data_IF_229880254004
#
_entry.id   IF_229880254004
#
_cell.length_a   1.000
_cell.length_b   1.000
_cell.length_c   1.000
_cell.angle_alpha   90.00
_cell.angle_beta   90.00
_cell.angle_gamma   90.00
#
_symmetry.space_group_name_H-M   'P 1'
#
loop_
_entity.id
_entity.type
_entity.pdbx_description
1 polymer ?
#
# COMPACT_ATOMS: atom_id res chain seq x y z
N UNK A 1 38.69 8.74 2.99
CA UNK A 1 37.45 8.32 2.93
C UNK A 1 36.09 8.37 3.92
N UNK A 2 35.41 9.77 3.62
CA UNK A 2 34.52 10.44 4.44
C UNK A 2 32.84 10.23 3.37
N UNK A 3 33.26 9.24 2.88
CA UNK A 3 31.51 9.23 2.43
C UNK A 3 30.47 8.89 3.15
N UNK A 4 30.75 8.25 4.36
CA UNK A 4 29.29 7.66 5.25
C UNK A 4 28.58 8.38 6.07
N UNK A 5 28.82 9.91 5.88
CA UNK A 5 28.34 10.57 7.10
C UNK A 5 26.89 11.88 6.01
N UNK A 6 27.12 11.48 4.59
CA UNK A 6 26.62 12.27 3.86
C UNK A 6 25.54 10.97 3.34
N UNK A 7 25.67 9.87 2.88
CA UNK A 7 24.85 8.70 2.99
C UNK A 7 23.89 8.79 3.93
N UNK A 8 24.48 8.56 5.07
CA UNK A 8 23.47 8.39 6.30
C UNK A 8 22.31 9.26 6.43
N UNK A 9 23.03 10.95 6.51
CA UNK A 9 22.37 11.75 6.57
C UNK A 9 20.95 11.79 4.85
N UNK A 10 21.00 11.70 3.90
CA UNK A 10 20.35 11.32 2.85
C UNK A 10 19.43 10.25 2.86
N UNK A 11 19.75 9.16 3.79
CA UNK A 11 18.88 8.19 4.37
C UNK A 11 17.92 8.18 5.42
N UNK A 12 18.38 9.34 6.06
CA UNK A 12 17.61 9.86 7.34
C UNK A 12 16.76 11.09 6.63
N UNK A 13 17.08 11.53 5.62
CA UNK A 13 16.20 12.51 5.32
C UNK A 13 14.96 11.77 3.94
N UNK A 14 15.37 10.82 3.59
CA UNK A 14 13.95 9.71 2.55
C UNK A 14 13.21 9.18 4.11
N UNK A 15 13.48 8.88 4.91
CA UNK A 15 13.32 8.08 5.62
C UNK A 15 11.83 9.38 6.57
N UNK A 16 11.94 10.55 6.34
CA UNK A 16 11.71 12.02 6.73
C UNK A 16 10.51 12.35 5.84
N UNK A 17 10.53 11.35 4.41
CA UNK A 17 9.24 11.95 3.57
C UNK A 17 7.90 11.33 3.14
N UNK A 18 7.94 10.56 4.56
CA UNK A 18 6.26 10.52 4.64
C UNK A 18 5.25 11.35 4.94
N UNK A 19 5.57 12.51 4.85
CA UNK A 19 4.46 13.76 5.29
C UNK A 19 3.21 13.87 4.81
N UNK A 20 2.01 13.52 5.91
CA UNK A 20 0.45 13.72 5.83
C UNK A 20 0.22 14.70 5.08
N UNK A 21 -0.47 14.00 3.98
CA UNK A 21 -1.34 14.83 2.76
C UNK A 21 -2.29 15.78 3.46
N UNK A 22 -1.99 17.23 3.88
CA UNK A 22 -2.35 18.13 4.97
C UNK A 22 -2.88 19.57 3.70
N UNK A 23 -3.77 20.03 3.69
CA UNK A 23 -4.85 19.57 3.60
C UNK A 23 -5.50 18.13 2.77
N UNK A 24 -6.02 17.15 3.09
CA UNK A 24 -6.69 15.83 2.49
C UNK A 24 -7.25 16.63 0.87
N UNK A 25 -7.25 16.21 -0.11
CA UNK A 25 -7.93 15.96 -1.02
C UNK A 25 -8.78 14.93 -1.66
N UNK A 26 -10.17 15.21 -1.46
CA UNK A 26 -10.74 14.11 -1.78
C UNK A 26 -11.22 14.37 -3.29
N UNK A 27 -11.64 13.43 -4.19
CA UNK A 27 -11.23 13.23 -5.69
C UNK A 27 -12.63 12.99 -6.01
N UNK A 28 -13.38 13.50 -6.85
CA UNK A 28 -14.62 13.25 -7.55
C UNK A 28 -14.35 13.32 -9.11
N UNK A 29 -15.03 12.07 -9.97
CA UNK A 29 -15.43 12.86 -11.63
C UNK A 29 -13.72 11.61 -12.03
N UNK A 30 -12.79 11.30 -11.27
CA UNK A 30 -11.44 11.19 -11.46
C UNK A 30 -11.23 9.87 -12.75
N UNK A 31 -12.28 9.10 -12.46
CA UNK A 31 -11.89 7.98 -13.55
C UNK A 31 -12.33 8.46 -15.16
N UNK A 32 -10.50 8.03 -16.16
CA UNK A 32 -10.92 9.02 -16.92
C UNK A 32 -11.96 7.93 -17.95
N UNK A 33 -12.44 8.94 -18.84
CA UNK A 33 -13.94 8.32 -20.31
C UNK A 33 -13.22 6.81 -20.57
N UNK A 34 -11.72 6.29 -21.08
CA UNK A 34 -11.01 5.09 -21.48
C UNK A 34 -10.98 4.23 -19.93
N UNK A 35 -11.53 4.37 -19.02
CA UNK A 35 -11.04 3.33 -17.23
C UNK A 35 -11.77 2.01 -17.90
N UNK A 36 -11.17 1.59 -17.41
CA UNK A 36 -11.22 -0.15 -16.85
C UNK A 36 -12.46 -0.16 -16.77
N UNK A 37 -14.36 0.01 -16.67
CA UNK A 37 -15.24 -0.08 -15.90
C UNK A 37 -15.29 -1.77 -15.24
N UNK A 38 -16.01 -1.99 -14.19
CA UNK A 38 -16.49 -2.76 -14.14
C UNK A 38 -18.13 -3.48 -14.91
N UNK A 39 -18.34 -4.75 -15.19
CA UNK A 39 -19.13 -5.30 -15.49
C UNK A 39 -20.30 -5.25 -15.27
N UNK A 40 -21.67 -4.94 -15.59
CA UNK A 40 -22.91 -5.21 -15.10
C UNK A 40 -23.25 -6.17 -14.09
N UNK A 41 -23.34 -6.10 -13.05
CA UNK A 41 -23.49 -7.25 -12.10
C UNK A 41 -22.54 -7.90 -11.56
N UNK A 42 -20.84 -6.95 -11.51
CA UNK A 42 -19.81 -7.40 -10.97
C UNK A 42 -19.44 -6.50 -10.17
N UNK A 43 -19.38 -7.27 -8.81
CA UNK A 43 -19.08 -6.52 -7.09
C UNK A 43 -17.74 -6.23 -7.67
N UNK A 44 -17.34 -4.58 -6.90
CA UNK A 44 -16.39 -4.05 -6.80
C UNK A 44 -15.61 -4.95 -5.93
N UNK A 45 -15.91 -5.44 -4.65
CA UNK A 45 -14.81 -5.94 -3.98
C UNK A 45 -15.45 -7.67 -4.10
N UNK A 46 -14.56 -8.49 -4.73
CA UNK A 46 -14.51 -10.18 -4.60
C UNK A 46 -13.39 -10.65 -3.18
N UNK A 47 -14.42 -11.84 -2.83
CA UNK A 47 -13.87 -12.71 -1.91
C UNK A 47 -12.91 -13.77 -2.21
N UNK A 48 -11.91 -14.42 -1.84
CA UNK A 48 -11.32 -15.66 -2.25
C UNK A 48 -12.13 -16.84 -1.55
N UNK A 49 -12.75 -17.86 -1.83
CA UNK A 49 -13.00 -18.59 -1.03
C UNK A 49 -12.05 -18.98 0.23
N UNK A 50 -12.60 -19.72 1.64
CA UNK A 50 -11.26 -19.98 2.38
C UNK A 50 -10.69 -21.32 1.78
N UNK A 51 -9.31 -21.44 2.32
CA UNK A 51 -8.51 -22.59 1.98
C UNK A 51 -7.59 -22.57 2.95
N UNK A 52 -7.96 -23.31 4.12
CA UNK A 52 -7.20 -23.69 5.35
C UNK A 52 -5.68 -23.91 4.84
N UNK A 53 -5.44 -25.06 4.16
CA UNK A 53 -3.77 -25.24 3.80
C UNK A 53 -2.96 -24.16 3.27
N UNK A 54 -3.59 -23.41 1.92
CA UNK A 54 -3.23 -22.60 1.40
C UNK A 54 -2.86 -21.16 2.65
N UNK A 55 -4.19 -20.91 2.95
CA UNK A 55 -4.02 -19.54 3.55
C UNK A 55 -3.11 -19.97 4.85
N UNK A 56 -2.95 -21.41 5.66
CA UNK A 56 -1.82 -21.42 6.45
C UNK A 56 -0.82 -21.77 6.21
N UNK A 57 -0.60 -22.07 5.26
CA UNK A 57 1.03 -21.91 4.55
C UNK A 57 1.42 -20.53 4.58
N UNK A 58 0.12 -19.81 3.88
CA UNK A 58 1.06 -18.16 3.40
C UNK A 58 0.65 -17.52 4.89
N UNK A 59 0.17 -17.68 6.06
CA UNK A 59 0.18 -17.05 7.85
C UNK A 59 1.60 -17.61 8.19
N UNK A 60 1.44 -18.91 8.29
CA UNK A 60 2.95 -19.10 9.22
C UNK A 60 4.10 -19.34 8.52
N UNK A 61 4.30 -19.40 7.19
CA UNK A 61 5.78 -19.39 6.64
C UNK A 61 6.22 -18.09 5.50
N UNK A 62 5.32 -17.82 5.00
CA UNK A 62 5.87 -17.16 3.86
C UNK A 62 5.74 -15.67 4.03
N UNK A 63 4.68 -15.07 5.22
CA UNK A 63 4.18 -14.18 5.75
C UNK A 63 5.36 -13.39 7.00
N UNK A 64 5.84 -14.62 7.43
CA UNK A 64 7.00 -14.73 8.75
C UNK A 64 7.48 -13.12 8.44
N UNK A 65 8.36 -13.39 7.33
CA UNK A 65 9.42 -12.63 7.08
C UNK A 65 8.84 -10.90 7.16
N UNK A 66 7.90 -10.33 6.57
CA UNK A 66 6.95 -9.40 6.67
C UNK A 66 6.46 -8.81 8.02
N UNK A 67 5.82 -9.78 8.79
CA UNK A 67 4.98 -9.90 10.07
C UNK A 67 6.60 -9.43 11.06
N UNK A 68 7.38 -10.02 10.99
CA UNK A 68 8.40 -9.65 11.56
C UNK A 68 9.52 -8.17 11.34
N UNK A 69 9.42 -8.14 9.85
CA UNK A 69 9.89 -6.59 9.71
C UNK A 69 8.76 -5.56 10.06
N UNK A 70 7.40 -6.02 10.20
CA UNK A 70 6.64 -4.97 10.42
C UNK A 70 5.98 -4.97 11.83
N UNK A 71 6.54 -5.77 12.61
CA UNK A 71 6.08 -6.21 14.12
C UNK A 71 4.62 -6.04 13.86
N UNK A 72 4.11 -6.72 13.02
CA UNK A 72 2.42 -6.94 12.99
C UNK A 72 1.63 -8.03 12.74
N UNK A 73 1.31 -9.03 13.70
CA UNK A 73 0.73 -10.40 12.95
C UNK A 73 -0.48 -10.43 11.98
N UNK A 74 -0.84 -9.25 11.21
CA UNK A 74 -2.33 -8.64 11.11
C UNK A 74 -1.57 -8.62 9.83
N UNK A 75 -0.15 -8.65 9.09
CA UNK A 75 0.55 -8.36 7.73
C UNK A 75 0.25 -10.03 6.94
N UNK A 76 -0.10 -9.96 5.96
CA UNK A 76 0.04 -10.93 5.29
C UNK A 76 -0.53 -12.35 5.55
N UNK A 77 -1.82 -12.38 6.94
CA UNK A 77 -2.42 -13.06 7.69
C UNK A 77 -3.66 -13.66 7.18
N UNK A 78 -3.73 -13.56 5.95
CA UNK A 78 -4.92 -14.26 4.81
C UNK A 78 -6.13 -14.42 5.65
N UNK A 79 -6.56 -13.33 6.50
CA UNK A 79 -7.59 -13.44 7.11
C UNK A 79 -8.41 -11.97 7.43
N UNK A 80 -8.93 -11.41 6.33
CA UNK A 80 -9.08 -10.11 6.52
C UNK A 80 -10.36 -10.04 6.79
N UNK A 81 -10.42 -8.89 8.07
CA UNK A 81 -11.93 -8.92 8.79
C UNK A 81 -12.38 -7.99 7.78
N UNK A 82 -14.12 -7.90 8.01
CA UNK A 82 -14.99 -7.26 7.44
C UNK A 82 -14.68 -5.14 7.47
N UNK A 83 -13.77 -5.12 9.03
CA UNK A 83 -13.74 -3.86 8.73
C UNK A 83 -12.70 -3.05 8.32
N UNK A 84 -11.48 -4.08 8.30
CA UNK A 84 -10.43 -3.30 6.96
C UNK A 84 -11.05 -3.24 5.47
N UNK A 85 -12.00 -4.40 5.02
CA UNK A 85 -12.99 -4.10 4.11
C UNK A 85 -13.95 -2.73 3.73
N UNK A 86 -14.08 -2.97 5.19
CA UNK A 86 -15.53 -1.80 5.13
C UNK A 86 -14.40 -0.74 4.91
N UNK A 87 -13.32 -0.33 5.93
CA UNK A 87 -12.32 1.03 5.63
C UNK A 87 -11.67 1.17 4.24
N UNK A 88 -11.76 0.24 3.21
CA UNK A 88 -10.97 0.02 2.29
C UNK A 88 -12.30 0.73 1.28
N UNK A 89 -13.56 0.09 1.32
CA UNK A 89 -14.86 0.78 0.68
C UNK A 89 -15.34 1.58 1.01
N UNK A 90 -14.89 2.50 2.47
CA UNK A 90 -15.32 3.55 2.32
C UNK A 90 -14.11 4.58 1.72
N UNK A 91 -12.99 4.38 1.71
CA UNK A 91 -11.95 5.10 1.13
C UNK A 91 -12.20 4.89 -0.43
N UNK A 92 -12.65 3.93 -1.11
CA UNK A 92 -12.63 4.77 -2.87
C UNK A 92 -14.13 5.14 -3.02
N UNK A 93 -15.34 5.10 -2.18
CA UNK A 93 -16.30 5.21 -2.32
C UNK A 93 -16.12 7.41 -1.94
N UNK A 94 -15.10 7.73 -0.66
CA UNK A 94 -15.13 8.76 -1.00
C UNK A 94 -13.95 9.88 -1.92
N UNK A 95 -13.56 8.65 -2.63
CA UNK A 95 -12.77 9.23 -3.70
C UNK A 95 -13.52 9.06 -5.26
N UNK A 96 -14.42 8.42 -4.96
CA UNK A 96 -15.51 8.41 -6.54
C UNK A 96 -13.73 6.85 -7.63
N UNK A 97 -13.73 5.78 -6.95
CA UNK A 97 -13.07 4.71 -7.15
C UNK A 97 -14.12 3.94 -7.93
N UNK A 98 -15.39 4.56 -8.28
CA UNK A 98 -15.86 2.91 -8.26
C UNK A 98 -15.50 1.88 -9.41
N UNK A 99 -15.06 1.68 -10.22
CA UNK A 99 -14.16 0.64 -11.54
C UNK A 99 -13.10 -0.08 -11.00
N UNK A 100 -12.47 0.31 -9.62
CA UNK A 100 -11.15 -0.51 -9.40
C UNK A 100 -11.85 -1.39 -8.61
N UNK A 101 -10.99 -2.79 -9.05
CA UNK A 101 -11.79 -3.85 -8.36
C UNK A 101 -10.68 -4.48 -7.53
N UNK A 102 -11.31 -5.10 -6.37
CA UNK A 102 -10.79 -5.14 -5.06
C UNK A 102 -11.12 -6.97 -5.02
N UNK A 103 -9.72 -7.50 -4.78
CA UNK A 103 -9.82 -8.83 -4.21
C UNK A 103 -9.19 -9.46 -3.14
N UNK A 104 -9.97 -9.64 -2.38
CA UNK A 104 -9.70 -10.13 -0.56
C UNK A 104 -9.33 -11.64 -1.10
N UNK A 105 -8.05 -11.89 -1.02
CA UNK A 105 -7.14 -13.02 -0.48
C UNK A 105 -7.90 -14.14 -2.09
N UNK A 106 -8.61 -13.32 -2.92
CA UNK A 106 -8.80 -13.82 -4.19
C UNK A 106 -7.40 -14.23 -5.52
N UNK A 107 -7.49 -15.48 -5.80
CA UNK A 107 -6.52 -16.21 -7.12
C UNK A 107 -7.42 -16.25 -7.69
N UNK A 108 -7.53 -14.89 -9.12
CA UNK A 108 -8.25 -14.82 -10.30
C UNK A 108 -7.53 -14.59 -11.34
N UNK A 109 -6.66 -15.37 -11.85
CA UNK A 109 -5.51 -15.42 -13.10
C UNK A 109 -6.60 -14.90 -14.16
N UNK A 110 -7.44 -15.89 -14.92
CA UNK A 110 -8.62 -15.59 -15.76
C UNK A 110 -8.66 -14.00 -15.89
N UNK A 111 -9.61 -13.93 -14.83
CA UNK A 111 -9.89 -12.44 -14.63
C UNK A 111 -8.83 -11.45 -14.71
N UNK A 112 -7.53 -11.65 -14.10
CA UNK A 112 -6.59 -10.37 -14.30
C UNK A 112 -6.40 -10.22 -15.68
N UNK A 113 -5.71 -11.64 -16.33
CA UNK A 113 -5.72 -11.21 -17.88
C UNK A 113 -6.65 -11.36 -18.71
N UNK A 114 -8.11 -11.13 -18.38
CA UNK A 114 -8.85 -10.71 -19.19
C UNK A 114 -9.18 -8.85 -18.61
N UNK A 115 -9.18 -8.57 -17.62
CA UNK A 115 -8.78 -6.96 -17.10
C UNK A 115 -7.83 -6.49 -17.84
N UNK A 116 -6.51 -6.95 -17.66
CA UNK A 116 -5.09 -6.73 -18.98
C UNK A 116 -5.80 -6.27 -20.25
N UNK A 117 -6.31 -6.92 -20.84
CA UNK A 117 -6.87 -6.67 -22.12
C UNK A 117 -7.72 -6.07 -22.40
N UNK A 118 -8.73 -5.78 -21.58
CA UNK A 118 -9.97 -4.26 -21.62
C UNK A 118 -9.40 -3.43 -21.18
N UNK A 119 -8.18 -2.78 -20.39
CA UNK A 119 -8.04 -2.25 -19.66
C UNK A 119 -7.40 -1.04 -20.97
N UNK A 120 -8.06 0.14 -21.20
CA UNK A 120 -7.88 1.03 -22.12
C UNK A 120 -6.98 2.48 -21.81
N UNK A 121 -6.62 2.75 -20.63
CA UNK A 121 -6.73 3.29 -19.95
C UNK A 121 -4.96 3.42 -19.84
N UNK A 122 -4.39 2.46 -20.15
CA UNK A 122 -2.89 2.01 -19.88
C UNK A 122 -2.66 1.83 -22.00
N UNK A 123 -1.61 2.46 -22.33
CA UNK A 123 -1.69 2.37 -23.96
C UNK A 123 -1.12 0.95 -24.12
N UNK A 124 -1.49 0.40 -25.36
CA UNK A 124 -0.93 -1.28 -26.03
C UNK A 124 0.29 -1.26 -25.28
N UNK A 125 1.41 -0.39 -26.03
CA UNK A 125 2.78 -0.66 -25.36
C UNK A 125 2.82 -1.41 -23.92
N UNK A 126 2.59 -0.49 -23.19
CA UNK A 126 3.29 -0.44 -21.66
C UNK A 126 2.56 -1.55 -21.06
N UNK A 127 0.69 -1.88 -21.96
CA UNK A 127 -0.45 -2.91 -21.32
C UNK A 127 0.48 -4.33 -21.83
N UNK A 128 1.13 -4.57 -22.82
CA UNK A 128 1.45 -5.95 -23.54
C UNK A 128 2.69 -5.85 -23.47
N UNK A 129 3.48 -5.19 -23.11
CA UNK A 129 5.03 -5.35 -22.48
C UNK A 129 5.07 -5.76 -20.49
N UNK A 130 5.06 -4.61 -20.08
CA UNK A 130 5.06 -4.84 -18.28
C UNK A 130 3.91 -5.69 -17.84
N UNK A 131 2.75 -5.01 -18.33
CA UNK A 131 1.17 -5.81 -17.87
C UNK A 131 1.22 -6.97 -18.03
N UNK A 132 1.86 -7.39 -18.83
CA UNK A 132 2.03 -8.89 -19.32
C UNK A 132 2.67 -9.50 -18.44
N UNK A 133 4.25 -9.07 -18.30
CA UNK A 133 5.10 -9.41 -17.25
C UNK A 133 3.94 -9.20 -15.71
N UNK A 134 3.78 -8.44 -15.31
CA UNK A 134 3.09 -8.38 -14.26
C UNK A 134 1.87 -9.54 -13.89
N UNK A 135 0.87 -9.35 -14.96
CA UNK A 135 0.20 -10.39 -15.03
C UNK A 135 0.72 -11.61 -14.59
N UNK A 136 1.96 -12.49 -15.20
CA UNK A 136 2.35 -13.51 -15.40
C UNK A 136 2.73 -13.62 -14.06
N UNK A 137 3.97 -12.27 -13.20
CA UNK A 137 3.77 -12.83 -12.11
C UNK A 137 2.89 -12.88 -10.74
N UNK A 138 1.75 -12.41 -11.20
CA UNK A 138 0.62 -12.51 -10.34
C UNK A 138 -0.32 -13.93 -10.33
N UNK A 139 -0.14 -14.79 -11.35
CA UNK A 139 -0.51 -16.26 -12.52
C UNK A 139 0.49 -17.59 -11.62
N UNK A 140 2.18 -16.36 -11.53
CA UNK A 140 2.88 -17.85 -11.22
C UNK A 140 3.23 -17.72 -9.86
N UNK A 141 3.00 -16.69 -9.24
CA UNK A 141 3.49 -15.95 -8.11
C UNK A 141 2.08 -15.53 -7.07
N UNK A 142 1.18 -16.51 -6.86
CA UNK A 142 0.18 -16.39 -6.27
C UNK A 142 0.23 -15.28 -4.44
N UNK A 143 -0.49 -14.38 -4.75
CA UNK A 143 -0.52 -13.48 -3.60
C UNK A 143 -0.86 -14.04 -2.06
N UNK A 144 -2.00 -14.98 -2.92
CA UNK A 144 -2.92 -16.46 -1.72
C UNK A 144 -1.71 -16.79 -1.26
N UNK A 145 -0.80 -17.14 -1.73
CA UNK A 145 0.36 -18.00 -0.71
C UNK A 145 1.50 -17.13 -0.49
N UNK A 146 2.03 -16.16 -0.88
CA UNK A 146 2.82 -15.50 -0.77
C UNK A 146 3.22 -13.67 -0.01
N UNK A 147 1.76 -13.73 0.00
CA UNK A 147 1.34 -12.31 0.72
C UNK A 147 1.81 -11.02 -0.21
N UNK A 148 1.79 -10.03 0.36
CA UNK A 148 2.64 -8.94 -0.90
C UNK A 148 0.89 -7.93 -1.03
N UNK A 149 -0.06 -7.50 -0.54
CA UNK A 149 -1.00 -6.61 -0.66
C UNK A 149 -0.49 -5.58 -1.62
N UNK A 150 -1.02 -5.51 -2.94
CA UNK A 150 -0.60 -4.11 -4.13
C UNK A 150 -1.93 -3.87 -4.99
N UNK A 151 -1.31 -2.56 -5.16
CA UNK A 151 -2.37 -2.44 -6.46
C UNK A 151 -1.68 -2.45 -7.81
N UNK A 152 -2.20 -3.62 -8.58
CA UNK A 152 -1.63 -3.44 -10.09
C UNK A 152 -2.13 -2.41 -11.56
N UNK A 153 -1.37 -1.37 -11.62
CA UNK A 153 -2.25 -0.55 -12.45
C UNK A 153 -2.47 -0.87 -14.13
N UNK A 154 -2.13 -2.03 -14.53
CA UNK A 154 -2.32 -2.85 -15.58
C UNK A 154 -3.74 -3.52 -15.43
N UNK A 155 -4.13 -4.10 -14.77
CA UNK A 155 -5.62 -4.68 -14.55
C UNK A 155 -6.66 -3.72 -14.10
N UNK A 156 -5.96 -2.59 -13.33
CA UNK A 156 -6.80 -1.76 -12.33
C UNK A 156 -7.28 -2.66 -10.95
N UNK A 157 -6.49 -3.05 -10.42
CA UNK A 157 -6.93 -4.09 -9.19
C UNK A 157 -6.00 -4.21 -8.08
N UNK A 158 -6.95 -4.00 -7.25
CA UNK A 158 -5.74 -4.22 -5.69
C UNK A 158 -6.69 -5.46 -5.51
N UNK A 159 -5.52 -6.15 -4.59
CA UNK A 159 -5.33 -7.00 -4.58
C UNK A 159 -4.73 -7.25 -2.33
N UNK A 160 -5.74 -7.71 -1.76
CA UNK A 160 -5.86 -7.78 -0.30
C UNK A 160 -5.32 -8.99 0.37
N UNK A 161 -4.00 -9.27 1.19
CA UNK A 161 -4.06 -10.69 1.85
C UNK A 161 -3.76 -9.31 3.10
N UNK A 162 -3.26 -8.49 3.80
CA UNK A 162 -3.32 -8.34 5.24
C UNK A 162 -4.62 -8.26 6.10
N UNK A 163 -4.57 -8.43 7.28
CA UNK A 163 -6.05 -7.99 8.06
C UNK A 163 -5.53 -6.49 8.69
N UNK A 164 -5.18 -5.30 8.08
CA UNK A 164 -4.63 -4.04 8.46
C UNK A 164 -5.37 -2.49 7.73
N UNK A 165 -6.45 -1.58 8.47
CA UNK A 165 -6.96 -1.18 7.46
C UNK A 165 -5.98 0.13 6.71
N UNK A 166 -4.77 0.47 7.81
CA UNK A 166 -4.25 1.08 6.87
C UNK A 166 -3.41 0.94 5.73
N UNK A 167 -2.94 -0.63 5.62
CA UNK A 167 -2.41 -1.05 4.55
C UNK A 167 -3.64 -1.12 3.26
N UNK A 168 -4.55 -1.97 3.23
CA UNK A 168 -5.30 -1.37 2.43
C UNK A 168 -5.95 -0.44 2.07
N UNK A 169 -6.12 0.73 2.59
CA UNK A 169 -6.61 2.28 2.39
C UNK A 169 -4.59 2.93 1.57
N UNK A 170 -3.45 2.16 2.11
CA UNK A 170 -2.39 2.81 1.43
C UNK A 170 -2.40 1.87 -0.40
N UNK A 171 -2.80 0.91 -0.29
CA UNK A 171 -3.26 0.18 -1.83
C UNK A 171 -4.87 1.17 -2.84
N UNK A 172 -5.33 1.43 -1.87
CA UNK A 172 -6.59 2.50 -2.50
C UNK A 172 -6.00 3.69 -2.93
N UNK A 173 -5.06 4.16 -2.13
CA UNK A 173 -3.98 5.59 -2.50
C UNK A 173 -3.37 5.33 -3.71
N UNK A 174 -2.58 3.84 -3.68
CA UNK A 174 -2.08 3.71 -5.17
C UNK A 174 -3.37 3.84 -6.82
N UNK A 175 -4.27 3.03 -5.89
CA UNK A 175 -5.49 3.55 -7.31
C UNK A 175 -5.75 4.83 -7.33
N UNK A 176 -5.83 5.60 -6.37
CA UNK A 176 -6.34 7.64 -6.66
C UNK A 176 -5.25 7.97 -7.36
N UNK A 177 -3.95 7.60 -6.98
CA UNK A 177 -2.95 8.41 -7.47
C UNK A 177 -2.91 8.20 -8.98
N UNK A 178 -2.88 6.41 -9.64
CA UNK A 178 -2.76 6.14 -10.68
C UNK A 178 -4.68 6.74 -11.83
N UNK A 179 -5.39 6.85 -10.92
CA UNK A 179 -6.89 7.69 -11.33
C UNK A 179 -6.49 9.04 -12.38
N UNK A 180 -5.91 9.91 -10.85
CA UNK A 180 -5.27 11.40 -11.33
C UNK A 180 -4.46 11.43 -12.87
N UNK A 181 -3.57 10.48 -12.96
CA UNK A 181 -2.42 10.75 -14.08
C UNK A 181 -2.94 10.15 -15.82
N UNK A 182 -2.68 11.54 -16.32
CA UNK A 182 -2.88 11.25 -17.41
C UNK A 182 -2.73 10.09 -18.46
N UNK A 183 -0.70 9.97 -18.22
CA UNK A 183 0.04 9.13 -18.54
C UNK A 183 -0.11 7.94 -17.65
N UNK A 184 -1.28 6.80 -17.53
CA UNK A 184 -0.73 5.81 -16.27
C UNK A 184 -0.01 5.00 -16.43
N UNK A 185 0.20 4.32 -18.14
CA UNK A 185 0.86 3.66 -18.69
C UNK A 185 2.62 3.78 -18.55
N UNK A 186 2.92 5.14 -19.03
CA UNK A 186 4.17 5.67 -18.33
C UNK A 186 4.66 5.86 -17.00
N UNK A 187 3.79 5.85 -16.37
CA UNK A 187 3.91 6.53 -14.66
C UNK A 187 4.27 5.21 -14.30
N UNK A 188 3.28 4.03 -14.58
CA UNK A 188 3.74 1.99 -14.56
C UNK A 188 4.96 1.91 -14.69
N UNK A 189 5.31 2.27 -15.50
CA UNK A 189 6.72 1.61 -16.48
C UNK A 189 8.06 2.75 -15.73
N UNK A 190 7.89 3.87 -15.05
CA UNK A 190 8.34 4.69 -13.99
C UNK A 190 9.37 4.22 -12.69
N UNK A 191 8.28 3.07 -12.54
CA UNK A 191 8.68 2.40 -11.16
C UNK A 191 10.05 1.40 -11.85
N UNK A 192 10.58 0.99 -12.89
CA UNK A 192 11.99 0.66 -13.19
C UNK A 192 12.87 1.26 -13.53
N UNK A 193 12.94 3.01 -12.89
CA UNK A 193 13.86 3.92 -12.66
C UNK A 193 14.30 3.95 -11.42
N UNK A 194 15.63 3.94 -10.96
CA UNK A 194 15.71 3.35 -9.46
C UNK A 194 15.28 4.78 -9.10
N UNK A 195 14.63 4.76 -7.86
CA UNK A 195 14.10 5.73 -6.47
C UNK A 195 12.73 5.86 -6.56
N UNK A 196 12.63 6.08 -8.23
CA UNK A 196 11.13 6.48 -8.44
C UNK A 196 10.16 5.49 -7.79
N UNK A 197 10.05 4.32 -7.29
CA UNK A 197 8.91 3.49 -6.76
C UNK A 197 9.06 4.35 -4.99
N UNK A 198 9.99 5.26 -4.71
CA UNK A 198 9.92 5.41 -3.25
C UNK A 198 8.91 6.40 -3.34
N UNK A 199 8.91 7.45 -4.61
CA UNK A 199 8.29 8.59 -4.45
C UNK A 199 7.03 8.08 -4.49
N UNK A 200 6.27 7.35 -5.32
CA UNK A 200 4.69 6.46 -5.60
C UNK A 200 4.72 5.83 -4.55
N UNK A 201 5.09 5.40 -3.48
CA UNK A 201 4.91 4.72 -1.58
C UNK A 201 4.76 6.09 -1.08
N UNK A 202 5.63 6.97 -0.99
CA UNK A 202 5.76 8.57 -0.15
C UNK A 202 4.20 9.01 -0.80
N UNK A 203 3.64 9.07 -1.89
CA UNK A 203 2.72 9.17 -2.25
C UNK A 203 1.20 8.66 -1.68
N UNK A 204 1.63 7.76 -1.48
CA UNK A 204 0.10 6.86 -1.14
C UNK A 204 0.15 6.88 0.25
N UNK A 205 1.20 6.83 0.86
CA UNK A 205 1.30 6.57 2.14
C UNK A 205 0.99 8.16 2.29
N UNK A 206 1.51 9.44 2.60
CA UNK A 206 1.00 10.77 2.61
C UNK A 206 -0.71 10.94 2.53
N UNK A 207 -1.19 9.85 1.17
CA UNK A 207 -2.55 9.89 1.96
C UNK A 207 -3.45 9.43 2.54
N UNK A 208 -2.76 8.15 2.52
CA UNK A 208 -3.52 7.33 3.59
C UNK A 208 -3.37 7.97 4.63
N UNK A 209 -2.70 8.56 5.15
CA UNK A 209 -2.57 9.24 6.38
C UNK A 209 -3.66 10.33 6.69
N UNK A 210 -3.00 11.20 5.68
CA UNK A 210 -4.11 12.26 5.11
C UNK A 210 -5.45 11.94 5.34
N UNK A 211 -6.08 10.75 4.73
CA UNK A 211 -7.39 10.79 4.60
C UNK A 211 -8.05 10.65 6.33
N UNK A 212 -7.26 9.43 7.06
CA UNK A 212 -7.61 9.11 8.47
C UNK A 212 -7.45 10.34 9.52
N UNK A 213 -6.14 11.12 8.92
CA UNK A 213 -6.21 12.50 9.86
C UNK A 213 -7.51 13.78 9.54
N UNK A 214 -7.80 13.73 8.22
CA UNK A 214 -9.07 14.71 7.72
C UNK A 214 -10.35 14.01 8.25
N UNK A 215 -10.20 13.03 8.82
CA UNK A 215 -11.55 12.37 9.58
C UNK A 215 -11.50 12.24 10.73
N UNK A 216 -10.20 12.97 11.21
CA UNK A 216 -10.49 13.25 12.72
C UNK A 216 -10.20 11.84 13.81
N UNK A 217 -9.34 10.75 13.08
CA UNK A 217 -9.62 9.17 13.16
C UNK A 217 -8.22 9.35 14.12
N UNK A 218 -7.63 9.85 15.76
CA UNK A 218 -6.59 9.47 16.39
C UNK A 218 -6.03 8.03 16.30
N UNK A 219 -6.89 7.24 16.69
CA UNK A 219 -6.64 5.52 16.75
C UNK A 219 -6.04 5.19 15.53
N UNK A 220 -6.82 5.72 14.56
CA UNK A 220 -5.94 4.81 12.65
C UNK A 220 -5.06 5.87 12.29
N UNK A 221 -4.84 6.96 13.03
CA UNK A 221 -4.01 7.86 12.86
C UNK A 221 -2.76 6.84 13.44
N UNK A 222 -2.27 6.59 14.32
CA UNK A 222 -1.95 6.06 15.10
C UNK A 222 -0.83 4.70 14.67
N UNK A 223 -1.98 4.27 14.29
CA UNK A 223 -1.62 2.60 13.33
C UNK A 223 -1.63 3.10 12.11
N UNK A 224 -2.10 3.93 11.39
CA UNK A 224 -1.33 4.03 10.23
C UNK A 224 0.77 4.25 10.32
N UNK A 225 0.83 5.60 10.93
CA UNK A 225 2.39 5.47 11.79
C UNK A 225 2.99 4.39 12.06
N UNK A 226 2.35 3.87 12.57
CA UNK A 226 3.09 2.70 13.20
C UNK A 226 3.41 1.28 12.49
N UNK A 227 2.90 1.70 11.29
CA UNK A 227 2.69 0.45 10.18
C UNK A 227 3.32 0.77 8.69
N UNK A 228 2.77 2.02 8.37
CA UNK A 228 3.73 2.83 6.87
C UNK A 228 4.94 3.14 7.31
N UNK A 229 5.39 4.05 7.96
CA UNK A 229 6.76 4.71 7.87
C UNK A 229 8.01 3.27 8.20
N UNK A 230 7.58 1.95 8.99
CA UNK A 230 8.62 0.88 8.92
C UNK A 230 8.44 0.30 7.04
N UNK A 231 7.04 0.13 7.31
CA UNK A 231 6.60 -0.55 5.23
C UNK A 231 7.66 0.33 4.29
N UNK A 232 7.91 1.77 4.31
CA UNK A 232 8.03 2.61 3.89
C UNK A 232 9.67 2.51 4.03
N UNK A 233 10.25 1.88 5.13
CA UNK A 233 11.71 1.64 4.80
C UNK A 233 12.05 0.23 4.48
N UNK A 234 11.18 -0.20 4.41
CA UNK A 234 11.39 -1.89 3.65
C UNK A 234 11.55 -1.38 1.89
N UNK A 235 10.99 -0.64 1.48
CA UNK A 235 11.22 0.00 -0.08
C UNK A 235 12.16 0.42 -0.21
N UNK A 236 12.68 1.47 1.07
CA UNK A 236 14.25 2.18 0.35
C UNK A 236 15.29 0.89 0.61
N UNK A 237 15.16 -0.08 1.83
CA UNK A 237 16.14 -1.06 1.45
C UNK A 237 15.90 -1.83 0.41
N UNK A 238 14.37 -1.95 -0.06
CA UNK A 238 14.59 -2.87 -1.64
C UNK A 238 15.04 -2.31 -3.01
N UNK A 239 14.92 -0.71 -2.79
CA UNK A 239 15.65 0.13 -3.94
C UNK A 239 17.33 0.09 -4.03
N UNK A 240 17.33 0.47 -2.63
CA UNK A 240 19.59 0.04 -2.44
C UNK A 240 19.80 -1.18 -2.61
N UNK A 241 19.21 -2.50 -2.07
CA UNK A 241 19.28 -3.58 -2.58
C UNK A 241 19.47 -3.93 -3.88
N UNK A 242 18.62 -3.43 -4.77
CA UNK A 242 18.17 -3.63 -6.11
C UNK A 242 19.09 -3.55 -6.82
N UNK A 243 19.58 -2.32 -7.14
CA UNK A 243 21.23 -1.31 -6.99
C UNK A 243 22.43 -2.23 -6.44
N UNK A 244 22.12 -2.39 -5.54
CA UNK A 244 23.78 -3.44 -4.90
C UNK A 244 24.13 -4.47 -5.92
N UNK A 245 22.56 -5.14 -6.35
CA UNK A 245 22.74 -6.51 -6.80
C UNK A 245 22.98 -6.23 -8.52
N UNK A 246 23.06 -5.61 -8.78
CA UNK A 246 23.64 -5.19 -10.40
C UNK A 246 25.37 -5.31 -10.08
N UNK A 247 26.21 -5.06 -8.84
CA UNK A 247 27.53 -5.79 -8.69
C UNK A 247 27.61 -6.46 -8.28
N UNK A 248 26.76 -7.12 -7.01
CA UNK A 248 27.55 -8.53 -6.44
C UNK A 248 25.43 -9.14 -6.20
N UNK A 249 26.08 -10.44 -6.52
CA UNK A 249 24.42 -11.43 -6.40
C UNK A 249 24.76 -11.19 -4.76
N UNK A 250 23.48 -10.75 -4.22
CA UNK A 250 22.48 -10.63 -2.47
C UNK A 250 22.21 -11.86 -2.03
N UNK A 251 22.19 -12.73 -1.55
CA UNK A 251 22.31 -14.03 -0.79
C UNK A 251 20.45 -13.11 0.32
N UNK A 252 19.73 -14.18 0.02
CA UNK A 252 18.16 -13.66 0.68
C UNK A 252 18.53 -13.83 1.89
N UNK A 253 19.15 -14.14 3.01
CA UNK A 253 19.60 -13.87 3.88
C UNK A 253 20.02 -12.66 4.44
N UNK A 254 20.84 -12.16 3.47
CA UNK A 254 21.70 -11.13 4.04
C UNK A 254 20.42 -10.06 3.51
N UNK A 255 19.66 -10.22 2.17
CA UNK A 255 18.74 -9.30 1.77
C UNK A 255 17.39 -8.90 3.01
N UNK A 256 17.68 -10.02 3.84
CA UNK A 256 16.13 -9.99 4.75
C UNK A 256 17.01 -8.89 6.42
N UNK A 257 18.51 -9.51 6.34
CA UNK A 257 19.23 -8.51 7.19
C UNK A 257 19.21 -7.20 7.27
N UNK A 258 19.23 -7.21 5.79
CA UNK A 258 19.18 -5.63 6.09
C UNK A 258 17.63 -5.07 5.53
N UNK A 259 16.47 -5.50 4.98
CA UNK A 259 15.34 -4.96 5.63
C UNK A 259 14.87 -4.84 6.78
N UNK A 260 15.64 -5.93 7.87
CA UNK A 260 15.26 -5.89 9.31
C UNK A 260 15.85 -4.76 9.84
N UNK A 261 17.52 -4.29 9.52
CA UNK A 261 17.68 -3.07 9.89
C UNK A 261 17.18 -1.95 9.66
N UNK A 262 16.87 -1.58 8.18
CA UNK A 262 16.17 -0.77 7.75
C UNK A 262 14.97 -0.21 7.95
N UNK A 263 14.11 -0.80 9.03
CA UNK A 263 12.54 -1.10 9.19
C UNK A 263 12.73 -0.29 10.57
N UNK A 264 14.25 -0.78 11.30
CA UNK A 264 14.10 -0.06 12.80
C UNK A 264 14.07 1.45 12.49
N UNK A 265 14.37 2.18 11.93
CA UNK A 265 14.42 4.07 11.85
C UNK A 265 13.05 4.00 11.88
N UNK A 266 12.32 3.42 10.61
CA UNK A 266 11.26 3.72 10.28
C UNK A 266 10.14 3.31 11.44
N UNK A 267 10.17 2.50 12.04
CA UNK A 267 9.67 1.78 13.75
C UNK A 267 9.93 3.07 14.69
N UNK A 268 11.17 3.44 15.05
CA UNK A 268 11.20 5.04 15.68
C UNK A 268 9.93 6.03 14.94
N UNK A 269 10.51 6.53 13.92
CA UNK A 269 9.91 7.38 13.50
C UNK A 269 8.67 7.47 13.86
N UNK A 270 7.91 6.32 12.97
CA UNK A 270 6.29 6.27 13.12
C UNK A 270 5.74 5.94 14.51
N UNK A 271 6.77 5.61 15.43
CA UNK A 271 5.91 5.91 17.19
C UNK A 271 6.38 7.15 17.54
N UNK A 272 7.38 7.76 16.99
CA UNK A 272 7.44 9.42 17.22
C UNK A 272 6.62 10.28 17.11
N UNK A 273 6.17 10.02 15.56
CA UNK A 273 4.60 10.53 15.42
C UNK A 273 3.42 10.04 16.22
N UNK A 274 3.43 8.84 16.16
CA UNK A 274 1.90 8.43 17.18
C UNK A 274 1.67 9.01 18.27
N UNK A 275 2.70 9.10 19.03
CA UNK A 275 2.99 9.60 20.61
C UNK A 275 2.90 10.96 20.50
N UNK A 276 3.39 11.55 19.08
CA UNK A 276 2.84 13.33 19.35
C UNK A 276 1.44 13.60 18.53
N UNK A 277 0.62 12.66 18.07
CA UNK A 277 -1.10 12.69 17.86
C UNK A 277 -1.27 13.17 19.27
N UNK A 278 -2.07 14.53 19.09
CA UNK A 278 -3.31 14.74 20.09
C UNK A 278 -4.65 13.66 20.74
N UNK A 279 -4.52 13.51 21.82
CA UNK A 279 -5.73 12.97 22.48
C UNK A 279 -7.16 13.94 22.25
N UNK A 280 -8.12 13.28 21.68
CA UNK A 280 -9.51 14.21 21.20
C UNK A 280 -9.79 14.41 23.00
N UNK A 281 -10.41 16.11 22.66
CA UNK A 281 -10.57 16.78 24.02
C UNK A 281 -11.81 16.20 24.30
N UNK A 282 -12.08 15.51 25.65
CA UNK A 282 -13.47 15.20 25.85
C UNK A 282 -14.08 16.12 25.79
N UNK A 283 -15.90 15.71 25.43
CA UNK A 283 -16.66 16.20 25.27
C UNK A 283 -16.72 17.03 26.41
N UNK A 284 -17.14 18.31 26.59
CA UNK A 284 -16.89 19.58 28.27
C UNK A 284 -17.79 18.75 28.75
N UNK A 285 -17.51 18.50 30.16
CA UNK A 285 -18.62 18.48 31.33
C UNK A 285 -18.92 19.94 31.01
N UNK A 286 -20.25 20.49 30.61
CA UNK A 286 -20.72 21.90 31.22
C UNK A 286 -20.43 22.22 32.44
N UNK A 287 -19.88 23.43 32.14
CA UNK A 287 -19.17 23.96 33.42
C UNK A 287 -20.71 24.18 33.92
N UNK A 288 -20.75 23.63 35.93
CA UNK A 288 -22.25 24.27 36.25
C UNK A 288 -21.23 25.88 36.94
N UNK A 289 -21.99 26.70 36.19
CA UNK A 289 -22.27 28.18 36.77
C UNK A 289 -23.12 27.86 37.91
N UNK A 290 -22.19 28.09 38.84
CA UNK A 290 -22.41 28.46 40.25
C UNK A 290 -23.14 30.23 40.41
N UNK A 291 -24.42 30.73 39.88
CA UNK A 291 -24.77 31.47 40.34
C UNK A 291 -24.96 31.64 41.72
N UNK A 292 -24.24 32.39 42.15
CA UNK A 292 -24.26 33.33 43.36
C UNK A 292 -25.25 34.71 43.34
#
# INVERSE_FOLDING_TARGET
>A
MRIIPLAALGLALLLLSGCAAVPYQYTENIEAPNLLELRPGEAQIERGRPVAFVDGIGHYFFSLPSKLILWNWRVDNHNVSAETEAALSAYLAANDLDNVKVRINQYAPGGEWRRLVLNRSINGFWRYTFGVIATTFYTIKPGRVFGGDNYNPYTNTINIYSDHSSIAVHEGAHAKDFATREHKGSYAAARMIPLFPLYQEAVATGDAIGYVRDRELPEEERKDYKILYPAYGTYIAGEGLGLASWFTPISYPVQLGVQLGVAIPGHIVGRIKAANIDEPTEPGTPAISLVK
#
